data_IF_060207177888
#
_entry.id   IF_060207177888
#
_cell.length_a   1.000
_cell.length_b   1.000
_cell.length_c   1.000
_cell.angle_alpha   90.00
_cell.angle_beta   90.00
_cell.angle_gamma   90.00
#
_symmetry.space_group_name_H-M   'P 1'
#
loop_
_entity.id
_entity.type
_entity.pdbx_description
1 polymer ?
#
# COMPACT_ATOMS: atom_id res chain seq x y z
N UNK A 1 -29.47 33.69 6.44
CA UNK A 1 -28.92 32.36 6.55
C UNK A 1 -27.56 32.80 7.09
N UNK A 2 -27.15 32.14 8.09
CA UNK A 2 -25.81 32.43 8.04
C UNK A 2 -25.16 30.70 8.08
N UNK A 3 -25.14 29.95 7.03
CA UNK A 3 -24.12 29.36 6.74
C UNK A 3 -23.25 28.97 7.98
N UNK A 4 -24.06 27.43 8.30
CA UNK A 4 -22.82 27.25 9.51
C UNK A 4 -21.56 27.05 9.64
N UNK A 5 -20.57 27.39 10.30
CA UNK A 5 -18.70 27.71 10.06
C UNK A 5 -19.00 26.19 10.01
N UNK A 6 -18.58 25.44 9.19
CA UNK A 6 -17.88 24.19 9.57
C UNK A 6 -16.53 24.14 9.38
N UNK A 7 -16.09 23.45 10.66
CA UNK A 7 -14.82 23.67 10.94
C UNK A 7 -13.78 22.62 10.01
N UNK A 8 -13.23 22.89 9.03
CA UNK A 8 -12.49 21.65 8.15
C UNK A 8 -11.44 21.30 8.99
N UNK A 9 -11.62 20.07 9.23
CA UNK A 9 -10.90 19.37 10.29
C UNK A 9 -9.48 18.78 9.79
N UNK A 10 -10.10 18.08 8.54
CA UNK A 10 -9.08 17.26 7.90
C UNK A 10 -9.03 16.83 6.59
N UNK A 11 -10.11 17.44 5.86
CA UNK A 11 -10.12 17.33 3.91
C UNK A 11 -10.96 16.37 3.50
N UNK A 12 -10.96 16.47 1.99
CA UNK A 12 -11.54 15.89 1.33
C UNK A 12 -10.92 16.37 -0.02
N UNK A 13 -11.61 15.17 -1.37
CA UNK A 13 -11.17 15.42 -2.73
C UNK A 13 -11.80 16.64 -2.96
N UNK A 14 -11.27 17.77 -3.75
CA UNK A 14 -11.84 18.70 -4.13
C UNK A 14 -11.73 18.97 -5.59
N UNK A 15 -10.72 18.30 -6.15
CA UNK A 15 -10.66 17.87 -7.85
C UNK A 15 -10.10 16.27 -8.13
N UNK A 16 -10.74 15.44 -8.54
CA UNK A 16 -12.10 15.75 -8.93
C UNK A 16 -12.91 15.78 -7.37
N UNK A 17 -14.20 16.43 -7.53
CA UNK A 17 -14.85 16.80 -6.65
C UNK A 17 -15.74 15.75 -5.86
N UNK A 18 -15.43 15.09 -4.49
CA UNK A 18 -16.15 14.30 -4.04
C UNK A 18 -17.30 14.86 -3.40
N UNK A 19 -18.96 14.51 -3.80
CA UNK A 19 -19.37 14.95 -3.08
C UNK A 19 -20.23 13.66 -1.82
N UNK A 20 -21.32 14.38 -0.68
CA UNK A 20 -21.65 13.88 0.46
C UNK A 20 -22.80 12.89 0.75
N UNK A 21 -23.04 11.70 1.30
CA UNK A 21 -24.09 11.31 1.34
C UNK A 21 -24.93 12.63 2.03
N UNK A 22 -26.44 12.32 1.88
CA UNK A 22 -27.01 13.55 2.32
C UNK A 22 -27.29 13.69 3.67
N UNK A 23 -27.36 14.27 4.45
CA UNK A 23 -26.94 14.81 6.13
C UNK A 23 -25.34 14.09 6.42
N UNK A 24 -24.80 14.15 5.86
CA UNK A 24 -23.37 14.48 6.22
C UNK A 24 -23.08 15.38 7.18
N UNK A 25 -22.23 15.60 8.61
CA UNK A 25 -22.55 16.78 9.44
C UNK A 25 -20.90 17.32 8.77
N UNK A 26 -20.19 16.20 8.31
CA UNK A 26 -18.73 16.40 9.05
C UNK A 26 -17.71 15.75 7.61
N UNK A 27 -18.45 16.36 6.50
CA UNK A 27 -17.21 16.03 5.17
C UNK A 27 -15.56 15.98 5.29
N UNK A 28 -15.39 16.63 6.00
CA UNK A 28 -14.16 16.66 6.39
C UNK A 28 -13.67 16.04 7.53
N UNK A 29 -14.20 15.21 8.01
CA UNK A 29 -13.76 14.18 9.46
C UNK A 29 -13.04 12.93 8.56
N UNK A 30 -11.87 12.61 9.38
CA UNK A 30 -11.73 10.87 9.11
C UNK A 30 -12.86 10.08 9.29
N UNK A 31 -13.14 8.97 8.30
CA UNK A 31 -14.21 7.85 8.64
C UNK A 31 -13.78 6.88 9.73
N UNK A 32 -13.16 6.76 10.66
CA UNK A 32 -12.50 5.85 11.62
C UNK A 32 -11.31 6.51 12.15
N UNK A 33 -11.13 6.41 13.35
CA UNK A 33 -10.02 6.37 14.38
C UNK A 33 -9.92 5.47 14.77
N UNK A 34 -8.62 4.29 14.79
CA UNK A 34 -8.53 3.41 15.81
C UNK A 34 -7.18 3.40 16.29
N UNK A 35 -7.13 1.92 17.03
CA UNK A 35 -5.86 2.00 17.82
C UNK A 35 -4.90 1.21 16.46
N UNK A 36 -3.59 0.98 16.22
CA UNK A 36 -2.85 0.80 15.28
C UNK A 36 -2.94 -0.72 14.95
N UNK A 37 -3.68 -1.15 13.90
CA UNK A 37 -4.09 -3.16 14.33
C UNK A 37 -2.48 -3.86 14.00
N UNK A 38 -1.69 -3.37 13.64
CA UNK A 38 -0.41 -4.85 13.94
C UNK A 38 0.35 -4.19 14.98
N UNK A 39 0.86 -5.41 15.31
CA UNK A 39 1.63 -5.34 16.24
C UNK A 39 2.84 -4.65 15.84
N UNK A 40 3.74 -3.85 17.04
CA UNK A 40 4.42 -2.92 16.60
C UNK A 40 4.97 -1.83 17.61
N UNK A 41 6.21 -1.57 17.51
CA UNK A 41 6.90 -0.02 18.53
C UNK A 41 6.04 0.95 18.36
N UNK A 42 4.75 1.38 18.09
CA UNK A 42 4.47 2.55 17.73
C UNK A 42 4.37 3.52 18.90
N UNK A 43 4.66 3.43 20.13
CA UNK A 43 4.89 4.42 21.15
C UNK A 43 6.38 5.40 20.94
N UNK A 44 7.16 4.16 20.38
CA UNK A 44 8.69 4.55 20.76
C UNK A 44 9.03 5.27 18.62
N UNK A 45 8.06 4.88 18.17
CA UNK A 45 8.45 6.03 16.85
C UNK A 45 7.92 7.17 16.97
N UNK A 46 9.47 7.71 16.51
CA UNK A 46 9.56 9.36 16.72
C UNK A 46 9.17 10.09 15.45
N UNK A 47 8.23 11.02 15.95
CA UNK A 47 7.84 11.91 15.00
C UNK A 47 6.94 11.08 13.55
N UNK A 48 7.26 11.81 12.68
CA UNK A 48 6.35 11.28 11.22
C UNK A 48 7.04 9.96 10.17
N UNK A 49 8.33 10.81 10.42
CA UNK A 49 9.66 9.66 9.95
C UNK A 49 9.26 8.49 10.36
N UNK A 50 9.79 8.57 11.79
CA UNK A 50 9.70 7.37 12.72
C UNK A 50 8.39 6.01 12.54
N UNK A 51 7.44 7.10 12.33
CA UNK A 51 5.89 6.34 11.94
C UNK A 51 5.44 5.82 10.77
N UNK A 52 6.45 6.73 9.60
CA UNK A 52 6.33 6.00 8.59
C UNK A 52 7.21 4.54 8.66
N UNK A 53 8.23 4.97 9.10
CA UNK A 53 8.91 4.26 8.84
C UNK A 53 8.86 2.65 9.58
N UNK A 54 8.33 2.46 10.77
CA UNK A 54 7.65 1.70 11.40
C UNK A 54 6.63 1.03 10.15
N UNK A 55 5.76 1.73 10.07
CA UNK A 55 4.97 1.29 8.67
C UNK A 55 4.67 0.54 7.75
N UNK A 56 6.13 1.20 7.61
CA UNK A 56 6.79 0.43 5.86
C UNK A 56 7.93 -0.64 6.76
N UNK A 57 8.21 -0.96 7.72
CA UNK A 57 8.58 -2.44 8.04
C UNK A 57 7.52 -2.95 8.61
N UNK A 58 6.61 -2.52 9.24
CA UNK A 58 5.07 -3.75 9.48
C UNK A 58 4.16 -3.88 8.40
N UNK A 59 4.09 -3.24 7.19
CA UNK A 59 3.64 -3.10 6.28
C UNK A 59 4.06 -4.36 5.37
N UNK A 60 5.33 -4.94 5.76
CA UNK A 60 6.14 -6.11 4.88
C UNK A 60 5.96 -7.51 5.39
N UNK A 61 5.76 -7.00 6.57
CA UNK A 61 5.82 -8.24 7.66
C UNK A 61 4.40 -8.84 7.67
N UNK A 62 3.18 -7.98 7.75
CA UNK A 62 2.07 -8.57 7.57
C UNK A 62 1.60 -8.39 6.02
N UNK A 63 2.32 -8.84 5.44
CA UNK A 63 2.06 -8.95 3.88
C UNK A 63 1.10 -8.19 2.80
N UNK A 64 1.02 -6.91 3.36
CA UNK A 64 0.24 -6.00 2.83
C UNK A 64 0.83 -5.42 1.48
N UNK A 65 0.10 -5.44 0.86
CA UNK A 65 0.30 -5.18 -0.75
C UNK A 65 0.05 -3.80 -0.97
N UNK A 66 -1.46 -3.11 -0.61
CA UNK A 66 -1.51 -2.08 -0.62
C UNK A 66 -2.20 -1.86 0.34
N UNK A 67 -3.16 -0.45 0.59
CA UNK A 67 -3.83 -0.11 1.81
C UNK A 67 -5.37 0.03 0.97
N UNK A 68 -5.09 0.17 0.15
CA UNK A 68 -7.12 -0.21 -0.51
C UNK A 68 -7.76 -1.53 -0.18
N UNK A 69 -6.34 -2.60 -0.29
CA UNK A 69 -7.15 -4.21 0.02
C UNK A 69 -7.27 -4.49 1.55
N UNK A 70 -6.86 -3.56 2.82
CA UNK A 70 -6.34 -3.53 3.77
C UNK A 70 -7.32 -3.11 4.42
N UNK A 71 -8.18 -2.04 3.41
CA UNK A 71 -9.27 -0.65 4.21
C UNK A 71 -10.57 -1.03 3.63
N UNK A 72 -10.61 -1.91 3.06
CA UNK A 72 -11.79 -2.39 2.18
C UNK A 72 -11.88 -3.93 3.03
N UNK A 73 -11.34 -4.55 3.55
CA UNK A 73 -11.56 -6.21 4.57
C UNK A 73 -12.69 -5.98 5.67
N UNK A 74 -12.63 -4.61 5.71
CA UNK A 74 -13.76 -4.77 6.80
C UNK A 74 -14.07 -3.44 7.49
N UNK A 75 -15.56 -3.09 6.36
CA UNK A 75 -16.16 -1.86 6.93
C UNK A 75 -16.60 -1.20 8.26
N UNK A 76 -16.30 -2.25 9.43
CA UNK A 76 -16.84 -2.32 10.42
C UNK A 76 -15.87 -1.66 10.90
N UNK A 77 -14.58 -2.06 10.75
CA UNK A 77 -13.41 -1.78 11.41
C UNK A 77 -12.61 -0.44 10.91
N UNK A 78 -12.65 -0.45 9.57
CA UNK A 78 -11.85 0.51 8.60
C UNK A 78 -12.84 1.65 8.32
N UNK A 79 -14.38 1.61 8.49
CA UNK A 79 -15.53 2.15 7.74
C UNK A 79 -15.66 2.08 6.54
N UNK A 80 -17.02 2.39 6.19
CA UNK A 80 -17.44 2.25 4.78
C UNK A 80 -16.73 2.29 3.64
N UNK A 81 -16.46 1.74 2.37
CA UNK A 81 -15.77 1.91 1.38
C UNK A 81 -15.50 3.11 1.01
N UNK A 82 -16.53 3.99 0.43
CA UNK A 82 -16.70 5.62 0.36
C UNK A 82 -16.72 6.59 1.26
N UNK A 83 -16.57 6.03 2.49
CA UNK A 83 -16.55 6.83 4.03
C UNK A 83 -17.95 7.58 3.88
N UNK A 84 -17.65 9.12 3.87
CA UNK A 84 -19.14 9.70 4.19
C UNK A 84 -19.28 10.35 2.36
N UNK A 85 -18.62 9.46 1.35
CA UNK A 85 -18.71 10.40 0.31
C UNK A 85 -20.04 9.33 -0.41
N UNK A 86 -21.16 10.45 -1.48
CA UNK A 86 -21.91 9.51 -2.85
C UNK A 86 -21.78 9.51 -3.70
N UNK A 87 -21.68 7.75 -3.53
CA UNK A 87 -20.84 6.91 -4.71
C UNK A 87 -22.25 7.24 -6.05
N UNK A 88 -22.89 7.24 -6.06
CA UNK A 88 -23.94 7.65 -6.54
C UNK A 88 -23.83 9.12 -6.75
N UNK A 89 -23.23 9.84 -6.75
CA UNK A 89 -22.90 11.61 -7.72
C UNK A 89 -23.19 11.46 -8.70
N UNK A 90 -23.36 12.23 -9.21
CA UNK A 90 -23.97 12.82 -10.18
C UNK A 90 -22.02 12.85 -10.80
N UNK A 91 -21.41 12.57 -12.12
CA UNK A 91 -20.72 12.00 -12.35
C UNK A 91 -19.72 13.21 -12.57
N UNK A 92 -18.26 13.05 -12.55
CA UNK A 92 -17.74 14.33 -12.70
C UNK A 92 -16.53 14.26 -13.71
N UNK A 93 -16.19 15.47 -14.37
CA UNK A 93 -14.80 15.00 -15.23
C UNK A 93 -14.19 15.20 -15.01
N UNK A 94 -12.95 13.93 -15.33
CA UNK A 94 -11.66 14.05 -15.10
C UNK A 94 -10.67 14.99 -14.99
N UNK A 95 -10.31 15.76 -14.44
CA UNK A 95 -8.90 17.02 -14.44
C UNK A 95 -8.00 16.67 -15.63
N UNK A 96 -8.07 17.37 -16.95
CA UNK A 96 -6.87 17.04 -18.11
C UNK A 96 -5.94 17.43 -17.27
N UNK A 97 -5.35 17.88 -16.51
CA UNK A 97 -4.38 18.78 -16.56
C UNK A 97 -3.37 17.34 -15.64
N UNK A 98 -4.19 16.30 -15.24
CA UNK A 98 -3.48 14.68 -14.30
C UNK A 98 -3.37 15.47 -13.20
N UNK A 99 -4.23 15.89 -12.82
CA UNK A 99 -3.84 16.47 -11.17
C UNK A 99 -5.22 15.64 -10.47
N UNK A 100 -5.18 15.30 -9.07
CA UNK A 100 -6.02 15.73 -8.19
C UNK A 100 -5.97 16.23 -6.74
N UNK A 101 -6.76 17.05 -6.47
CA UNK A 101 -6.46 18.29 -5.39
C UNK A 101 -7.52 17.50 -4.51
N UNK A 102 -6.05 17.58 -2.99
CA UNK A 102 -7.15 17.49 -1.76
C UNK A 102 -7.27 19.22 -1.61
N UNK A 103 -8.83 19.11 -0.94
CA UNK A 103 -9.36 20.50 -0.03
C UNK A 103 -8.50 21.36 0.61
N UNK A 104 -7.29 20.79 1.24
CA UNK A 104 -6.24 21.20 2.29
C UNK A 104 -4.95 20.72 1.86
N UNK A 105 -3.98 20.95 3.36
CA UNK A 105 -2.69 20.20 2.87
C UNK A 105 -2.96 18.50 3.90
N UNK A 106 -2.34 17.76 3.24
CA UNK A 106 -2.25 15.96 4.38
C UNK A 106 -1.15 16.65 4.94
N UNK A 107 -1.82 16.46 6.47
CA UNK A 107 -1.26 16.91 7.34
C UNK A 107 -0.68 15.91 8.61
N UNK A 108 -0.88 14.35 7.93
CA UNK A 108 -0.32 13.12 9.16
C UNK A 108 0.29 12.55 7.93
N UNK A 109 1.27 11.90 8.48
CA UNK A 109 1.96 11.11 7.38
C UNK A 109 1.64 9.34 7.86
N UNK A 110 1.76 9.25 6.67
CA UNK A 110 1.30 7.63 6.20
C UNK A 110 1.08 7.91 5.21
N UNK A 111 0.62 6.27 4.45
CA UNK A 111 0.68 6.17 3.32
C UNK A 111 -1.06 6.56 2.36
N UNK A 112 -1.11 6.62 0.98
CA UNK A 112 -2.30 7.43 0.61
C UNK A 112 -2.20 6.43 -0.96
N UNK A 113 -3.19 6.23 -1.22
CA UNK A 113 -3.02 5.68 -3.01
C UNK A 113 -4.47 6.16 -3.52
N UNK A 114 -4.43 6.72 -4.99
CA UNK A 114 -5.75 6.63 -5.92
C UNK A 114 -6.08 5.80 -7.06
N UNK A 115 -6.68 5.30 -6.87
CA UNK A 115 -7.19 4.33 -7.74
C UNK A 115 -8.63 4.53 -8.77
N UNK A 116 -8.41 4.11 -9.95
CA UNK A 116 -9.69 4.56 -10.94
C UNK A 116 -10.08 2.77 -11.48
N UNK A 117 -11.59 2.67 -11.14
CA UNK A 117 -12.02 0.93 -10.68
C UNK A 117 -10.76 0.26 -9.79
N UNK A 118 -10.04 -0.73 -10.30
CA UNK A 118 -9.58 -1.82 -10.39
C UNK A 118 -7.90 -1.54 -10.57
N UNK A 119 -7.62 -0.24 -11.09
CA UNK A 119 -6.15 0.17 -11.27
C UNK A 119 -5.91 1.25 -10.46
N UNK A 120 -4.58 0.96 -9.82
CA UNK A 120 -3.86 1.78 -8.97
C UNK A 120 -3.01 2.61 -9.88
N UNK A 121 -3.37 3.90 -10.06
CA UNK A 121 -2.54 5.24 -10.48
C UNK A 121 -1.56 6.12 -9.74
N UNK A 122 -2.11 5.88 -8.54
CA UNK A 122 -0.75 6.75 -7.59
C UNK A 122 -0.47 5.88 -6.36
N UNK A 123 0.56 6.41 -5.70
CA UNK A 123 1.03 5.15 -4.72
C UNK A 123 2.17 6.26 -4.16
N UNK A 124 2.07 6.40 -2.55
CA UNK A 124 3.24 6.69 -1.97
C UNK A 124 3.09 6.23 -0.35
N UNK A 125 4.18 6.05 0.54
CA UNK A 125 3.98 5.76 1.52
C UNK A 125 4.15 7.01 2.50
N UNK A 126 4.46 7.70 2.29
CA UNK A 126 4.60 8.95 3.16
C UNK A 126 3.71 10.29 2.10
N UNK A 127 2.83 10.79 2.32
CA UNK A 127 1.96 11.26 1.35
C UNK A 127 1.79 12.92 1.47
N UNK A 128 2.01 12.95 3.23
CA UNK A 128 2.62 14.18 3.73
C UNK A 128 3.78 14.80 3.33
N UNK A 129 4.53 14.71 3.33
CA UNK A 129 6.41 14.72 2.39
C UNK A 129 5.97 14.66 0.99
N UNK A 130 5.19 14.30 0.46
CA UNK A 130 5.26 13.90 -0.97
C UNK A 130 4.26 14.80 -1.77
N UNK A 131 2.99 15.31 -1.16
CA UNK A 131 2.14 15.89 -1.12
C UNK A 131 1.96 17.09 -0.73
N UNK A 132 2.85 17.78 0.27
CA UNK A 132 2.26 18.65 1.43
C UNK A 132 4.16 19.30 2.08
N UNK A 133 3.39 19.91 3.66
CA UNK A 133 4.67 20.80 3.91
C UNK A 133 3.98 19.86 5.45
N UNK A 134 3.28 19.24 5.66
CA UNK A 134 2.72 19.37 6.78
C UNK A 134 1.56 20.41 7.73
N UNK A 135 1.56 21.19 6.47
CA UNK A 135 0.66 22.31 7.38
C UNK A 135 -0.79 22.23 6.26
N UNK A 136 -1.54 22.88 6.83
CA UNK A 136 -3.04 22.85 6.75
C UNK A 136 -3.07 23.87 5.45
N UNK A 137 -2.15 25.03 5.40
CA UNK A 137 -2.29 26.05 4.28
C UNK A 137 -2.17 25.52 2.59
N UNK A 138 -0.79 24.46 2.91
CA UNK A 138 -0.48 24.04 1.11
C UNK A 138 -1.34 22.79 0.97
N UNK A 139 -2.59 23.58 -0.08
CA UNK A 139 -3.14 22.60 -0.96
C UNK A 139 -2.19 21.14 -1.58
N UNK A 140 -3.09 20.35 -0.96
CA UNK A 140 -1.72 18.74 -1.41
C UNK A 140 -2.73 18.76 -2.62
N UNK A 141 -1.70 18.53 -4.09
CA UNK A 141 -2.18 18.22 -5.24
C UNK A 141 -1.07 16.88 -5.65
N UNK A 142 -2.20 16.13 -5.81
CA UNK A 142 -1.28 14.92 -6.03
C UNK A 142 -0.85 14.90 -7.49
N UNK A 143 0.00 14.39 -8.66
CA UNK A 143 0.71 14.52 -9.90
C UNK A 143 1.53 13.74 -9.92
N UNK A 144 1.74 12.75 -11.17
CA UNK A 144 0.84 12.81 -12.39
C UNK A 144 -0.35 11.74 -11.59
N UNK A 145 -1.28 12.40 -12.23
CA UNK A 145 -2.39 11.14 -12.07
C UNK A 145 -3.43 10.98 -13.52
N UNK A 146 -3.01 9.26 -13.78
CA UNK A 146 -3.50 9.51 -15.19
C UNK A 146 -5.15 8.44 -14.78
N UNK A 147 -5.71 9.06 -15.60
CA UNK A 147 -6.83 8.99 -16.12
C UNK A 147 -7.44 8.45 -17.30
N UNK A 148 -6.53 7.56 -17.88
CA UNK A 148 -6.73 6.79 -19.13
C UNK A 148 -7.55 5.75 -18.96
N UNK A 149 -6.99 4.96 -17.70
CA UNK A 149 -7.76 3.55 -17.64
C UNK A 149 -9.12 3.97 -17.26
N UNK A 150 -9.38 5.16 -16.84
CA UNK A 150 -11.23 5.84 -16.86
C UNK A 150 -12.22 5.17 -18.31
N UNK A 151 -13.01 3.91 -18.37
CA UNK A 151 -13.42 3.45 -19.40
C UNK A 151 -14.35 4.50 -20.19
N UNK A 152 -14.86 4.54 -21.03
CA UNK A 152 -15.66 5.75 -21.87
C UNK A 152 -16.93 6.05 -21.41
N UNK A 153 -17.67 4.36 -20.27
CA UNK A 153 -19.04 4.70 -19.85
C UNK A 153 -18.57 5.37 -18.49
N UNK A 154 -17.60 5.93 -17.65
CA UNK A 154 -16.78 6.38 -16.80
C UNK A 154 -16.40 5.36 -15.76
N UNK A 155 -15.52 5.66 -15.05
CA UNK A 155 -15.20 5.14 -13.94
C UNK A 155 -15.42 5.17 -12.41
N UNK A 156 -15.03 4.46 -11.28
CA UNK A 156 -15.13 5.25 -9.59
C UNK A 156 -13.56 5.92 -9.14
N UNK A 157 -13.22 6.77 -9.58
CA UNK A 157 -12.01 7.41 -8.47
C UNK A 157 -12.27 6.98 -7.11
N UNK A 158 -10.89 6.43 -6.42
CA UNK A 158 -10.75 6.21 -5.00
C UNK A 158 -9.70 6.85 -4.74
N UNK A 159 -9.74 7.41 -3.40
CA UNK A 159 -8.49 8.06 -2.63
C UNK A 159 -8.58 7.54 -1.34
N UNK A 160 -7.56 7.26 -0.81
CA UNK A 160 -7.35 6.04 0.43
C UNK A 160 -6.33 6.98 1.12
N UNK A 161 -6.26 7.50 2.26
CA UNK A 161 -5.53 7.97 2.63
C UNK A 161 -5.40 7.44 4.35
N UNK A 162 -4.18 6.64 4.92
CA UNK A 162 -3.84 6.01 6.15
C UNK A 162 -3.10 7.35 7.40
N UNK A 163 -3.86 8.04 7.86
CA UNK A 163 -3.09 8.68 8.90
C UNK A 163 -2.31 8.21 9.98
N UNK A 164 -1.16 8.13 10.31
CA UNK A 164 -0.42 8.16 11.37
C UNK A 164 -0.56 9.11 12.33
N UNK A 165 -1.21 8.80 13.36
CA UNK A 165 -1.56 10.42 14.09
C UNK A 165 -1.09 9.79 15.23
N UNK A 166 -0.68 11.12 15.89
CA UNK A 166 0.07 11.24 17.43
C UNK A 166 -1.16 12.32 18.23
N UNK A 167 -2.01 11.44 18.70
CA UNK A 167 -2.70 12.41 19.69
C UNK A 167 -2.73 12.45 21.58
N UNK A 168 -2.63 13.06 22.12
CA UNK A 168 -1.96 12.90 23.62
C UNK A 168 -1.38 11.61 23.92
N UNK A 169 -0.24 11.83 23.02
CA UNK A 169 1.03 11.11 23.71
C UNK A 169 0.55 9.29 23.10
N UNK A 170 -0.62 9.29 22.29
CA UNK A 170 -1.25 7.65 22.12
C UNK A 170 -1.23 8.13 20.70
N UNK A 171 -0.59 6.70 19.86
CA UNK A 171 -0.67 6.75 18.37
C UNK A 171 -2.13 5.93 17.67
N UNK A 172 -2.43 6.55 16.74
CA UNK A 172 -4.24 6.19 15.95
C UNK A 172 -3.32 5.42 14.70
N UNK A 173 -4.06 5.53 13.91
CA UNK A 173 -4.68 5.02 12.51
C UNK A 173 -6.28 5.87 12.48
N UNK A 174 -6.17 7.16 11.09
CA UNK A 174 -6.89 7.64 10.96
C UNK A 174 -7.42 7.33 9.28
N UNK A 175 -8.72 6.79 9.12
CA UNK A 175 -8.71 6.29 7.81
C UNK A 175 -9.48 7.20 7.17
N UNK A 176 -8.95 7.90 5.91
CA UNK A 176 -9.84 8.18 5.13
C UNK A 176 -9.95 7.53 3.37
N UNK A 177 -11.33 8.11 3.34
CA UNK A 177 -11.68 7.40 2.00
C UNK A 177 -12.82 8.23 1.45
N UNK A 178 -12.52 8.53 -0.07
CA UNK A 178 -13.34 9.18 -0.59
C UNK A 178 -13.59 9.07 -1.98
N UNK A 179 -14.74 8.67 -2.58
CA UNK A 179 -15.20 8.11 -4.09
C UNK A 179 -15.81 9.11 -4.69
N UNK A 180 -15.20 9.09 -5.71
CA UNK A 180 -16.24 10.10 -6.89
C UNK A 180 -15.88 9.24 -8.12
N UNK A 181 -17.57 9.65 -8.62
CA UNK A 181 -17.75 8.76 -9.87
C UNK A 181 -17.76 9.71 -10.77
N UNK A 182 -16.65 8.98 -12.13
CA UNK A 182 -16.13 10.08 -13.27
C UNK A 182 -16.61 9.69 -14.54
N UNK A 183 -17.28 10.62 -15.27
CA UNK A 183 -17.89 10.42 -16.67
C UNK A 183 -17.14 9.60 -17.36
N UNK A 184 -15.98 9.53 -17.54
CA UNK A 184 -15.08 8.68 -18.51
C UNK A 184 -13.59 9.07 -18.53
N UNK A 185 -12.51 9.11 -19.68
CA UNK A 185 -11.54 9.17 -19.89
C UNK A 185 -11.28 10.70 -20.18
N UNK A 186 -9.97 11.67 -19.59
CA UNK A 186 -10.13 12.98 -19.57
C UNK A 186 -9.93 13.88 -20.97
N UNK A 187 -10.59 14.84 -21.60
CA UNK A 187 -11.16 14.93 -22.80
C UNK A 187 -12.63 14.83 -23.13
N UNK A 188 -13.54 14.10 -22.22
CA UNK A 188 -14.84 13.40 -23.05
C UNK A 188 -14.83 11.98 -23.84
N UNK A 189 -15.21 11.36 -23.53
CA UNK A 189 -16.13 10.03 -24.85
C UNK A 189 -16.35 10.53 -26.27
N UNK A 190 -15.52 11.41 -26.79
CA UNK A 190 -15.69 11.18 -28.33
C UNK A 190 -14.27 10.39 -28.92
N UNK A 191 -14.42 9.64 -29.56
CA UNK A 191 -13.39 8.95 -30.23
C UNK A 191 -12.48 9.68 -31.07
N UNK A 192 -11.38 10.08 -30.39
CA UNK A 192 -9.91 10.58 -30.98
C UNK A 192 -8.81 9.47 -31.87
N UNK A 193 -9.05 9.33 -32.93
CA UNK A 193 -7.91 8.70 -33.50
C UNK A 193 -6.96 10.23 -34.02
N UNK A 194 -5.73 10.06 -33.56
CA UNK A 194 -4.66 10.55 -34.26
C UNK A 194 -3.43 11.35 -33.20
N UNK A 195 -2.52 11.59 -33.78
CA UNK A 195 -1.25 10.56 -33.52
C UNK A 195 -0.41 11.04 -32.80
N UNK A 196 0.53 9.71 -32.22
CA UNK A 196 1.80 10.36 -31.33
C UNK A 196 2.69 11.02 -32.22
N UNK A 197 3.90 11.74 -31.18
CA UNK A 197 4.35 12.65 -31.23
C UNK A 197 5.99 12.59 -30.21
N UNK A 198 6.75 11.57 -29.88
CA UNK A 198 7.04 11.49 -28.33
C UNK A 198 8.07 12.36 -28.32
N UNK A 199 8.41 12.19 -27.15
CA UNK A 199 9.79 12.31 -26.91
C UNK A 199 9.75 11.71 -25.05
N UNK A 200 11.16 11.04 -24.64
CA UNK A 200 11.11 10.03 -23.46
C UNK A 200 11.70 10.19 -22.49
N UNK A 201 11.21 9.25 -21.23
CA UNK A 201 11.57 9.08 -20.10
C UNK A 201 10.93 8.07 -19.78
N UNK A 202 12.15 7.29 -19.40
CA UNK A 202 11.55 5.57 -19.26
C UNK A 202 11.20 5.79 -17.72
N UNK A 203 9.85 5.36 -17.65
CA UNK A 203 9.57 4.42 -16.44
C UNK A 203 8.96 2.53 -17.08
N UNK A 204 9.42 1.77 -16.54
CA UNK A 204 9.43 0.28 -17.07
C UNK A 204 7.77 -0.34 -16.61
N UNK A 205 6.98 -0.48 -17.73
CA UNK A 205 5.83 -1.05 -18.13
C UNK A 205 6.19 -2.22 -19.00
N UNK A 206 5.23 -3.00 -18.34
CA UNK A 206 4.71 -4.46 -18.99
C UNK A 206 3.56 -4.75 -19.44
N UNK A 207 3.00 -4.58 -21.02
CA UNK A 207 1.35 -4.85 -21.05
C UNK A 207 1.79 -5.96 -22.07
N UNK A 208 1.09 -6.99 -21.87
CA UNK A 208 1.17 -7.84 -22.61
C UNK A 208 -0.47 -8.14 -23.78
N UNK A 209 -0.51 -7.79 -24.99
CA UNK A 209 -1.02 -8.22 -25.69
C UNK A 209 -2.34 -8.98 -25.52
N UNK A 210 -3.42 -8.95 -26.06
CA UNK A 210 -4.14 -9.76 -26.24
C UNK A 210 -5.45 -9.64 -27.30
N UNK A 211 -5.93 -9.58 -28.82
CA UNK A 211 -6.44 -9.22 -29.59
C UNK A 211 -7.22 -10.32 -29.66
N UNK A 212 -8.80 -9.79 -30.09
CA UNK A 212 -9.92 -10.43 -30.47
C UNK A 212 -10.59 -9.39 -31.46
N UNK A 213 -11.37 -9.87 -32.68
CA UNK A 213 -11.29 -8.79 -33.74
C UNK A 213 -13.26 -9.22 -33.41
N UNK A 214 -13.73 -7.77 -33.61
CA UNK A 214 -15.36 -7.78 -33.47
C UNK A 214 -15.62 -7.24 -35.48
N UNK A 215 -16.44 -7.91 -35.47
CA UNK A 215 -17.53 -7.91 -36.78
C UNK A 215 -17.94 -6.66 -37.59
N UNK A 216 -17.89 -6.55 -38.53
CA UNK A 216 -18.54 -5.08 -39.02
C UNK A 216 -18.39 -5.51 -40.84
N UNK A 217 -20.00 -5.65 -41.13
CA UNK A 217 -20.00 -5.54 -42.35
C UNK A 217 -19.91 -4.06 -43.21
N UNK A 218 -19.97 -4.29 -44.47
CA UNK A 218 -20.53 -3.56 -45.44
C UNK A 218 -19.66 -3.57 -47.05
N UNK A 219 -20.53 -3.90 -48.02
CA UNK A 219 -20.82 -3.56 -49.11
C UNK A 219 -19.70 -3.68 -50.36
N UNK A 220 -19.97 -4.01 -51.77
CA UNK A 220 -19.13 -4.54 -52.70
C UNK A 220 -18.60 -3.27 -53.06
N UNK A 221 -17.79 -3.10 -54.42
CA UNK A 221 -17.79 -3.90 -56.16
C UNK A 221 -17.74 -4.31 -56.97
N UNK A 222 -18.04 -4.62 -58.01
CA UNK A 222 -17.77 -5.61 -58.78
C UNK A 222 -16.66 -5.88 -59.71
N UNK A 223 -16.68 -7.36 -60.22
CA UNK A 223 -15.97 -7.94 -60.96
C UNK A 223 -14.33 -7.35 -61.70
N UNK A 224 -13.47 -8.20 -62.07
CA UNK A 224 -12.22 -8.14 -62.71
C UNK A 224 -12.07 -9.32 -62.75
N UNK A 225 -12.04 -10.27 -64.38
CA UNK A 225 -12.63 -11.30 -64.72
C UNK A 225 -10.77 -11.91 -65.52
N UNK A 226 -10.54 -12.99 -65.41
CA UNK A 226 -8.92 -13.52 -66.53
C UNK A 226 -7.83 -13.53 -65.56
N UNK A 227 -7.01 -14.55 -65.31
CA UNK A 227 -7.36 -15.90 -65.65
C UNK A 227 -6.48 -16.81 -65.10
N UNK A 228 -6.95 -18.13 -65.33
CA UNK A 228 -6.37 -19.43 -64.59
C UNK A 228 -5.15 -19.85 -64.91
N UNK A 229 -4.62 -20.59 -63.48
CA UNK A 229 -3.09 -21.32 -63.62
C UNK A 229 -3.04 -22.57 -64.93
N UNK A 230 -1.40 -22.10 -64.96
CA UNK A 230 -0.86 -23.76 -65.31
C UNK A 230 0.15 -24.50 -64.40
N UNK A 231 -0.08 -25.66 -64.27
CA UNK A 231 0.33 -26.44 -63.62
C UNK A 231 1.79 -27.61 -63.48
N UNK A 232 1.88 -27.44 -62.15
CA UNK A 232 3.49 -28.58 -62.13
C UNK A 232 2.96 -29.51 -61.20
N UNK A 233 2.86 -30.89 -61.92
CA UNK A 233 2.23 -32.53 -61.77
C UNK A 233 3.45 -32.53 -60.20
N UNK A 234 2.90 -33.12 -58.76
CA UNK A 234 3.33 -34.67 -58.29
C UNK A 234 4.12 -35.97 -58.70
N UNK A 235 4.14 -35.85 -57.47
CA UNK A 235 4.66 -37.13 -56.51
C UNK A 235 4.42 -37.22 -55.12
N UNK A 236 3.85 -38.70 -55.03
CA UNK A 236 3.45 -39.14 -53.57
C UNK A 236 3.09 -40.81 -53.81
N UNK A 237 3.25 -41.85 -53.38
CA UNK A 237 3.32 -42.01 -51.60
C UNK A 237 4.42 -43.03 -51.45
N UNK A 238 4.46 -43.27 -50.08
CA UNK A 238 3.19 -43.83 -49.23
C UNK A 238 3.90 -44.29 -48.01
N UNK A 239 3.34 -44.42 -46.47
CA UNK A 239 2.95 -45.46 -45.68
C UNK A 239 4.13 -45.75 -44.95
N UNK A 240 3.91 -45.95 -43.49
CA UNK A 240 4.96 -46.37 -42.68
C UNK A 240 3.82 -46.76 -41.26
N UNK A 241 2.81 -47.25 -40.62
CA UNK A 241 1.89 -47.22 -39.58
C UNK A 241 2.45 -47.80 -38.16
N UNK A 242 1.88 -46.65 -37.37
CA UNK A 242 1.62 -47.57 -35.52
C UNK A 242 2.77 -47.72 -35.05
N UNK A 243 2.76 -47.57 -32.98
CA UNK A 243 2.33 -47.20 -32.38
C UNK A 243 2.64 -46.24 -31.61
N UNK A 244 1.14 -45.72 -30.64
CA UNK A 244 1.52 -45.78 -29.15
C UNK A 244 1.33 -47.01 -28.56
N UNK A 245 1.82 -46.97 -26.79
CA UNK A 245 1.89 -46.33 -25.66
C UNK A 245 2.82 -46.38 -24.74
N UNK A 246 2.97 -45.41 -23.42
CA UNK A 246 2.96 -45.49 -22.35
C UNK A 246 4.17 -45.78 -21.29
N UNK A 247 3.86 -44.53 -20.71
CA UNK A 247 4.66 -44.53 -19.13
C UNK A 247 5.95 -44.55 -19.02
N UNK A 248 6.60 -43.79 -18.55
CA UNK A 248 7.99 -43.54 -17.59
C UNK A 248 7.67 -43.15 -16.16
N UNK A 249 7.86 -44.50 -15.34
CA UNK A 249 7.86 -44.21 -14.15
C UNK A 249 9.76 -44.04 -13.64
N UNK A 250 9.29 -43.71 -12.67
CA UNK A 250 10.74 -43.04 -12.09
C UNK A 250 11.53 -44.43 -11.67
N UNK A 251 12.81 -43.74 -11.42
CA UNK A 251 14.20 -44.59 -10.89
C UNK A 251 15.66 -43.79 -10.65
N UNK A 252 15.62 -44.25 -8.88
CA UNK A 252 16.58 -43.44 -8.02
C UNK A 252 18.12 -43.43 -8.45
N UNK A 253 19.03 -42.70 -7.79
CA UNK A 253 20.35 -42.73 -7.77
C UNK A 253 21.27 -44.04 -6.33
N UNK A 254 21.72 -44.71 -6.94
CA UNK A 254 22.78 -44.97 -5.53
C UNK A 254 23.94 -45.54 -6.55
N UNK A 255 25.16 -45.47 -6.70
CA UNK A 255 26.15 -45.88 -5.19
C UNK A 255 27.82 -45.57 -5.84
N UNK A 256 28.64 -44.80 -5.39
CA UNK A 256 29.90 -44.99 -5.97
C UNK A 256 30.79 -44.71 -4.51
N UNK A 257 30.91 -45.86 -4.26
CA UNK A 257 32.91 -46.30 -3.58
C UNK A 257 33.52 -47.22 -4.50
N UNK A 258 34.80 -47.02 -3.96
CA UNK A 258 35.91 -46.50 -3.57
C UNK A 258 37.36 -47.03 -3.98
N UNK A 259 38.60 -46.13 -3.92
CA UNK A 259 39.79 -46.41 -2.91
C UNK A 259 41.02 -45.17 -2.85
N UNK A 260 41.35 -45.22 -1.52
CA UNK A 260 42.66 -44.71 -1.19
C UNK A 260 43.45 -43.90 -1.59
N UNK A 261 44.24 -42.92 -0.79
CA UNK A 261 45.21 -43.36 -0.34
C UNK A 261 45.63 -43.50 0.94
N UNK A 262 47.06 -44.30 1.29
CA UNK A 262 47.39 -44.32 2.50
C UNK A 262 48.75 -43.63 2.27
N UNK A 263 49.98 -42.94 2.92
CA UNK A 263 50.22 -43.03 4.53
C UNK A 263 51.37 -42.43 5.01
N UNK A 264 50.97 -41.32 6.09
CA UNK A 264 52.28 -41.31 6.85
C UNK A 264 51.40 -40.97 8.30
N UNK A 265 52.81 -41.62 8.90
CA UNK A 265 52.87 -42.10 10.32
C UNK A 265 53.02 -40.63 11.42
N UNK A 266 52.54 -40.46 11.94
CA UNK A 266 52.62 -40.58 14.03
C UNK A 266 54.00 -40.17 14.37
N UNK A 267 53.42 -38.86 14.67
CA UNK A 267 54.06 -39.01 16.26
C UNK A 267 53.01 -38.69 17.04
N UNK A 268 53.34 -38.71 18.70
CA UNK A 268 52.00 -39.12 19.61
C UNK A 268 52.00 -38.20 20.67
N UNK A 269 50.85 -37.91 21.29
CA UNK A 269 50.79 -36.70 22.10
C UNK A 269 51.37 -36.04 23.50
N UNK A 270 51.36 -35.14 23.53
CA UNK A 270 51.59 -34.54 24.91
C UNK A 270 49.97 -33.50 25.89
N UNK A 271 50.39 -34.55 27.03
CA UNK A 271 48.68 -33.97 28.11
C UNK A 271 49.19 -32.39 28.13
N UNK A 272 47.80 -31.95 28.38
CA UNK A 272 48.25 -30.53 29.09
C UNK A 272 46.99 -30.90 30.18
N UNK A 273 47.72 -31.34 31.60
CA UNK A 273 47.56 -31.14 32.41
C UNK A 273 46.19 -30.48 33.23
N UNK A 274 45.24 -31.23 33.94
CA UNK A 274 43.90 -30.15 35.12
C UNK A 274 45.02 -29.83 36.33
N UNK A 275 44.05 -28.10 36.61
CA UNK A 275 43.94 -28.24 37.71
C UNK A 275 42.94 -27.59 38.04
N UNK A 276 42.16 -28.30 39.18
CA UNK A 276 40.98 -27.91 39.87
C UNK A 276 41.57 -27.22 40.84
N UNK A 277 39.98 -26.92 42.00
CA UNK A 277 40.19 -25.56 42.30
C UNK A 277 40.89 -25.23 43.80
N UNK A 278 41.06 -24.37 44.02
CA UNK A 278 41.68 -23.71 45.30
C UNK A 278 40.22 -22.82 45.94
N UNK A 279 39.91 -23.90 46.94
CA UNK A 279 39.04 -23.20 48.48
C UNK A 279 39.51 -22.49 48.82
N UNK A 280 38.87 -21.25 48.61
CA UNK A 280 39.24 -20.07 50.39
C UNK A 280 38.08 -19.84 51.10
N UNK A 281 38.34 -20.38 52.36
CA UNK A 281 37.44 -20.60 53.34
C UNK A 281 37.24 -19.14 54.06
N UNK A 282 35.90 -18.58 54.21
CA UNK A 282 35.72 -18.08 55.54
C UNK A 282 36.62 -16.87 56.72
N UNK A 283 36.18 -15.47 56.64
CA UNK A 283 35.82 -14.94 57.96
C UNK A 283 34.57 -13.95 57.27
N UNK A 284 33.74 -14.01 58.51
CA UNK A 284 32.46 -13.81 58.50
C UNK A 284 32.60 -12.16 59.49
N UNK A 285 31.26 -11.07 59.73
CA UNK A 285 30.92 -9.76 59.46
C UNK A 285 31.48 -8.84 59.89
N UNK A 286 30.96 -7.47 59.30
CA UNK A 286 31.07 -6.60 60.62
C UNK A 286 29.22 -5.64 60.18
N UNK A 287 28.32 -5.56 60.67
CA UNK A 287 27.51 -4.93 60.69
C UNK A 287 27.39 -3.19 60.85
N UNK A 288 26.75 -2.51 59.88
CA UNK A 288 26.64 -1.66 60.09
C UNK A 288 24.74 -1.49 59.83
N UNK A 289 25.20 -1.14 61.03
CA UNK A 289 23.05 -0.68 61.25
C UNK A 289 23.18 0.69 61.42
N UNK A 290 21.98 1.25 60.85
CA UNK A 290 21.24 2.59 60.79
C UNK A 290 21.64 3.90 60.43
N UNK A 291 20.78 4.54 59.88
CA UNK A 291 19.53 5.49 60.28
C UNK A 291 18.30 5.99 59.49
N UNK A 292 17.49 5.69 59.88
CA UNK A 292 16.12 5.85 59.02
C UNK A 292 15.26 7.21 59.79
N UNK A 293 15.18 8.68 59.26
CA UNK A 293 14.63 9.55 60.16
C UNK A 293 13.15 9.36 59.74
N UNK A 294 12.10 9.36 60.96
CA UNK A 294 10.81 9.34 60.69
C UNK A 294 10.11 10.56 59.94
N UNK A 295 8.85 9.90 59.77
CA UNK A 295 8.07 10.80 59.33
C UNK A 295 7.25 12.02 60.55
N UNK A 296 7.42 13.50 59.89
CA UNK A 296 5.86 13.76 61.25
C UNK A 296 4.52 13.88 60.84
N UNK A 297 3.95 13.43 61.67
CA UNK A 297 2.90 13.55 62.23
C UNK A 297 1.43 14.55 61.50
N UNK A 298 0.40 14.32 61.08
CA UNK A 298 -0.58 15.47 61.07
C UNK A 298 -0.40 16.97 61.44
N UNK A 299 -0.60 17.19 59.90
CA UNK A 299 -0.88 18.84 60.32
C UNK A 299 -2.36 19.29 59.84
N UNK A 300 -3.50 18.94 60.31
CA UNK A 300 -4.89 19.29 60.23
C UNK A 300 -5.19 20.38 61.72
N UNK A 301 -4.75 22.16 61.70
CA UNK A 301 -5.61 22.06 62.45
C UNK A 301 -5.97 24.10 61.53
N UNK A 302 -7.33 24.23 61.55
CA UNK A 302 -8.04 25.43 61.97
C UNK A 302 -7.64 26.57 61.46
N UNK A 303 -8.19 27.08 60.26
CA UNK A 303 -8.09 28.67 60.18
C UNK A 303 -8.87 28.97 60.99
N UNK A 304 -7.87 30.24 61.50
CA UNK A 304 -9.25 31.48 62.52
C UNK A 304 -8.14 32.73 61.90
N UNK A 305 -9.46 33.24 61.10
CA UNK A 305 -9.15 35.15 60.66
C UNK A 305 -9.35 35.46 61.84
N UNK A 306 -7.92 36.92 61.56
CA UNK A 306 -8.33 37.90 62.67
C UNK A 306 -8.56 39.08 60.94
N UNK A 307 -9.75 39.74 61.27
CA UNK A 307 -10.11 41.10 60.91
C UNK A 307 -9.57 42.49 61.10
N UNK A 308 -8.94 42.63 60.16
CA UNK A 308 -9.42 44.11 59.66
C UNK A 308 -9.68 44.14 58.56
#
# INVERSE_FOLDING_TARGET
MTAPTYVQAHGYMNAPLAEFVEGTESPSAWVVQIDPQWKGDWQNAKGDEGLVSLYKELKKTNNVKDIRTMLDSDTKLYGQDCGFTDPKATPKDPPTNGTAIFSRGIVHAGPCEIWLDDEMVLQNDDCQSAYGDGTKETISVFKPVDYSSCAAGGCMFRFYWLALQSLDGKKYWQVYKNCVPLSGPAGGGASQNTPSTGDGSSVTQSSGTSDSPSSGDSESPSSGTSDSPSSGTSDSPSSGSSDSPSSGSSDSPSSGTSDSPSSGSSDSPSSGTSDSPSSGTSDSPSSGTSETPEAPSSGKCGIRRRRM
#
